data_IF_563892415114
#
_entry.id   IF_563892415114
#
_cell.length_a   1.000
_cell.length_b   1.000
_cell.length_c   1.000
_cell.angle_alpha   90.00
_cell.angle_beta   90.00
_cell.angle_gamma   90.00
#
_symmetry.space_group_name_H-M   'P 1'
#
loop_
_entity.id
_entity.type
_entity.pdbx_description
1 polymer ?
#
# COMPACT_ATOMS: atom_id res chain seq x y z
N UNK A 1 8.29 2.94 -18.83
CA UNK A 1 6.59 2.24 -17.84
C UNK A 1 6.23 2.58 -16.69
N UNK A 2 5.54 3.44 -16.08
CA UNK A 2 5.26 3.90 -14.70
C UNK A 2 4.74 2.77 -14.30
N UNK A 3 5.05 1.82 -13.24
CA UNK A 3 4.54 0.11 -12.58
C UNK A 3 3.15 1.12 -11.91
N UNK A 4 2.59 0.21 -11.62
CA UNK A 4 1.05 0.38 -10.72
C UNK A 4 1.55 -0.33 -9.16
N UNK A 5 1.22 0.86 -8.25
CA UNK A 5 1.45 1.01 -6.67
C UNK A 5 -0.10 0.64 -6.74
N UNK A 6 0.23 -0.12 -5.22
CA UNK A 6 -0.95 -0.50 -4.52
C UNK A 6 -0.89 0.31 -2.88
N UNK A 7 -1.58 0.98 -2.93
CA UNK A 7 -1.53 1.34 -1.14
C UNK A 7 -2.95 1.12 -0.14
N UNK A 8 -2.96 0.46 1.01
CA UNK A 8 -3.99 0.36 2.03
C UNK A 8 -4.00 0.60 3.43
N UNK A 9 -4.49 0.84 4.05
CA UNK A 9 -4.86 0.82 5.74
C UNK A 9 -4.45 -0.57 5.88
N UNK A 10 -3.55 -0.89 6.69
CA UNK A 10 -3.55 -2.22 7.81
C UNK A 10 -3.70 -2.07 8.74
N UNK A 11 -5.18 -1.35 8.97
CA UNK A 11 -6.22 -1.55 10.36
C UNK A 11 -7.56 -2.00 9.35
N UNK A 12 -7.32 -3.10 10.30
CA UNK A 12 -8.98 -3.62 10.02
C UNK A 12 -9.81 -3.93 11.28
N UNK A 13 -11.21 -3.60 11.89
CA UNK A 13 -11.92 -3.93 12.43
C UNK A 13 -10.92 -3.57 13.97
N UNK A 14 -10.49 -2.99 14.34
CA UNK A 14 -9.76 -2.27 14.79
C UNK A 14 -8.15 -2.70 15.47
N UNK A 15 -7.89 -3.71 14.45
CA UNK A 15 -6.43 -4.05 14.96
C UNK A 15 -5.77 -3.26 13.68
N UNK A 16 -3.89 -3.66 14.42
CA UNK A 16 -3.43 -3.10 13.40
C UNK A 16 -2.74 -4.00 13.11
N UNK A 17 -2.73 -4.62 11.60
CA UNK A 17 -2.17 -5.59 11.18
C UNK A 17 -0.50 -5.55 10.86
N UNK A 18 0.57 -6.42 10.47
CA UNK A 18 1.74 -6.46 9.83
C UNK A 18 1.96 -7.53 8.96
N UNK A 19 2.51 -7.21 7.79
CA UNK A 19 2.92 -8.42 6.57
C UNK A 19 4.19 -8.61 6.44
N UNK A 20 4.25 -9.52 6.34
CA UNK A 20 5.53 -10.35 5.57
C UNK A 20 5.20 -10.64 4.22
N UNK A 21 6.06 -10.16 3.13
CA UNK A 21 6.09 -10.93 1.61
C UNK A 21 6.29 -12.29 1.77
N UNK A 22 5.44 -13.21 1.03
CA UNK A 22 5.70 -14.49 0.52
C UNK A 22 5.53 -14.29 -1.01
N UNK A 23 6.14 -15.75 -1.54
CA UNK A 23 5.95 -15.76 -3.23
C UNK A 23 4.60 -16.26 -3.64
N UNK A 24 3.45 -16.54 -3.03
CA UNK A 24 1.94 -16.38 -3.36
C UNK A 24 1.49 -15.28 -2.74
N UNK A 25 2.06 -13.77 -2.33
CA UNK A 25 1.75 -12.95 -2.09
C UNK A 25 1.80 -12.48 -0.82
N UNK A 26 1.24 -11.94 0.33
CA UNK A 26 1.47 -11.56 1.80
C UNK A 26 1.08 -12.01 2.77
N UNK A 27 1.31 -12.19 4.23
CA UNK A 27 0.77 -12.98 5.43
C UNK A 27 0.97 -11.94 6.20
N UNK A 28 -0.51 -12.11 6.57
CA UNK A 28 -0.34 -11.02 7.97
C UNK A 28 0.61 -11.85 9.39
N UNK A 29 1.15 -11.15 10.41
CA UNK A 29 1.67 -11.89 10.99
C UNK A 29 0.91 -12.00 12.44
N UNK A 30 -0.47 -11.42 12.42
CA UNK A 30 -1.44 -11.66 13.88
C UNK A 30 -2.87 -12.42 13.24
N UNK A 31 -2.73 -12.82 12.60
CA UNK A 31 -3.37 -14.40 12.13
C UNK A 31 -3.15 -15.14 11.08
N UNK A 32 -2.01 -14.80 10.72
CA UNK A 32 -1.64 -15.79 9.87
C UNK A 32 -2.35 -15.59 8.46
N UNK A 33 -3.43 -14.99 8.00
CA UNK A 33 -4.18 -14.99 6.75
C UNK A 33 -3.47 -14.66 5.69
N UNK A 34 -3.08 -15.38 4.56
CA UNK A 34 -2.61 -14.96 3.19
C UNK A 34 -3.41 -13.53 2.43
N UNK A 35 -2.78 -13.02 1.75
CA UNK A 35 -3.43 -11.70 1.17
C UNK A 35 -3.13 -11.57 -0.26
N UNK A 36 -3.75 -11.16 -1.18
CA UNK A 36 -3.40 -11.06 -2.32
C UNK A 36 -2.94 -9.46 -2.72
N UNK A 37 -2.16 -9.08 -3.89
CA UNK A 37 -1.72 -7.87 -4.41
C UNK A 37 -2.95 -6.48 -3.98
N UNK A 38 -4.15 -7.15 -4.51
CA UNK A 38 -5.24 -6.15 -4.25
C UNK A 38 -5.81 -5.63 -2.65
N UNK A 39 -5.00 -5.86 -1.54
CA UNK A 39 -5.53 -5.79 -0.25
C UNK A 39 -6.55 -6.89 0.32
N UNK A 40 -6.92 -7.85 -0.76
CA UNK A 40 -7.51 -9.12 0.00
C UNK A 40 -7.26 -10.67 0.44
N UNK A 41 -7.95 -10.75 1.66
CA UNK A 41 -7.52 -11.78 2.31
C UNK A 41 -8.31 -13.18 1.30
N UNK A 42 -7.31 -13.70 1.36
CA UNK A 42 -7.80 -14.88 0.21
C UNK A 42 -7.74 -16.34 1.41
N UNK A 43 -6.90 -16.60 1.98
CA UNK A 43 -6.96 -17.76 2.55
C UNK A 43 -6.81 -17.30 4.68
N UNK A 44 -6.92 -17.86 5.14
CA UNK A 44 -7.06 -18.53 6.88
C UNK A 44 -8.21 -17.25 7.58
N UNK A 45 -7.91 -16.66 8.70
CA UNK A 45 -9.26 -16.77 9.68
C UNK A 45 -9.77 -15.43 8.90
N UNK A 46 -8.99 -14.81 8.04
CA UNK A 46 -9.76 -13.44 7.66
C UNK A 46 -10.43 -13.63 5.97
N UNK A 47 -10.40 -14.63 5.61
CA UNK A 47 -10.07 -14.93 4.62
C UNK A 47 -11.88 -14.22 3.94
N UNK A 48 -11.46 -13.47 2.98
CA UNK A 48 -13.13 -12.71 2.26
C UNK A 48 -12.84 -11.27 2.49
N UNK A 49 -12.19 -10.60 3.86
CA UNK A 49 -11.69 -9.20 4.29
C UNK A 49 -10.92 -8.70 3.14
N UNK A 50 -11.65 -7.56 3.52
CA UNK A 50 -10.95 -6.17 1.97
C UNK A 50 -10.23 -5.06 3.09
N UNK A 51 -8.92 -5.06 2.98
CA UNK A 51 -7.73 -3.46 3.26
C UNK A 51 -8.81 -2.47 2.65
N UNK A 52 -9.00 -1.43 3.31
CA UNK A 52 -9.19 0.12 2.87
C UNK A 52 -7.91 0.56 1.96
N UNK A 53 -8.52 1.11 0.39
CA UNK A 53 -7.49 1.31 -0.38
C UNK A 53 -7.49 2.83 0.12
N UNK A 54 -5.93 3.31 0.05
CA UNK A 54 -5.91 4.63 0.16
C UNK A 54 -5.70 5.20 -1.06
N UNK A 55 -5.96 6.57 -1.26
CA UNK A 55 -5.79 7.43 -2.48
C UNK A 55 -4.30 7.68 -2.89
N UNK A 56 -3.81 7.33 -3.67
CA UNK A 56 -2.39 7.01 -4.06
C UNK A 56 -2.23 7.83 -5.26
N UNK A 57 -0.79 8.30 -6.09
CA UNK A 57 -0.95 8.04 -7.31
C UNK A 57 1.00 7.98 -7.61
N UNK A 58 1.54 7.36 -8.66
CA UNK A 58 2.52 7.77 -9.44
C UNK A 58 3.18 8.94 -9.58
N UNK A 59 3.73 9.65 -9.08
CA UNK A 59 3.94 11.18 -10.22
C UNK A 59 5.42 11.19 -10.26
N UNK A 60 5.73 11.59 -11.51
CA UNK A 60 6.99 12.31 -12.11
C UNK A 60 6.75 13.44 -11.00
N UNK A 61 8.25 14.22 -10.33
CA UNK A 61 8.35 15.19 -9.52
C UNK A 61 7.71 16.38 -10.19
N UNK A 62 8.06 16.67 -11.53
CA UNK A 62 7.65 17.64 -12.19
C UNK A 62 6.37 18.06 -12.70
N UNK A 63 5.52 16.50 -12.42
CA UNK A 63 3.92 16.97 -12.85
C UNK A 63 3.05 17.40 -11.38
N UNK A 64 3.85 16.14 -10.48
CA UNK A 64 3.56 16.88 -9.15
C UNK A 64 3.51 18.28 -8.55
N UNK A 65 4.64 18.90 -9.24
CA UNK A 65 4.87 20.17 -8.91
C UNK A 65 3.87 21.40 -9.73
N UNK A 66 3.32 21.05 -10.74
CA UNK A 66 2.32 21.69 -11.55
C UNK A 66 1.32 21.93 -10.55
N UNK A 67 0.68 20.74 -9.73
CA UNK A 67 -0.46 20.21 -8.93
C UNK A 67 -0.51 21.01 -7.47
N UNK A 68 0.81 20.80 -7.47
CA UNK A 68 1.30 21.20 -5.50
C UNK A 68 2.59 21.85 -6.02
N UNK A 69 2.41 23.51 -6.34
CA UNK A 69 3.03 24.49 -6.22
C UNK A 69 3.97 24.72 -5.11
N UNK A 70 3.58 24.39 -3.99
CA UNK A 70 3.88 24.91 -2.82
C UNK A 70 5.10 23.92 -2.28
N UNK A 71 5.04 22.22 -2.98
CA UNK A 71 5.95 21.65 -2.90
C UNK A 71 7.68 21.84 -2.41
N UNK A 72 8.36 22.02 -1.69
CA UNK A 72 9.54 21.98 -2.35
C UNK A 72 10.32 20.79 -2.87
N UNK A 73 11.56 20.98 -4.11
CA UNK A 73 11.93 20.04 -4.35
C UNK A 73 13.61 20.66 -3.81
N UNK A 74 14.17 19.35 -3.72
CA UNK A 74 15.26 19.33 -2.98
C UNK A 74 16.30 18.90 -3.86
N UNK A 75 17.58 19.41 -4.05
CA UNK A 75 18.30 19.20 -5.46
C UNK A 75 19.35 18.63 -4.59
N UNK A 76 19.85 18.64 -3.27
CA UNK A 76 20.60 17.57 -3.43
C UNK A 76 22.42 17.95 -3.65
N UNK A 77 22.26 19.77 -3.59
CA UNK A 77 23.70 20.15 -4.45
C UNK A 77 23.99 20.89 -2.85
N UNK A 78 25.02 20.27 -2.04
CA UNK A 78 26.17 21.27 -1.11
C UNK A 78 26.71 21.97 -1.94
#
# INVERSE_FOLDING_TARGET
DVGSTGVFDRRLDGRILSFERHDDGFRDRETGSRWNLFGRATHGPLAGEQLDAIAHGDFFWFAWGVFRPETRVWSGED
#
